data_IF_739494531383
#
_entry.id   IF_739494531383
#
_cell.length_a   1.000
_cell.length_b   1.000
_cell.length_c   1.000
_cell.angle_alpha   90.00
_cell.angle_beta   90.00
_cell.angle_gamma   90.00
#
_symmetry.space_group_name_H-M   'P 1'
#
loop_
_entity.id
_entity.type
_entity.pdbx_description
1 polymer ?
#
# COMPACT_ATOMS: atom_id res chain seq x y z
N UNK A 1 17.33 4.07 10.41
CA UNK A 1 16.16 5.51 10.32
C UNK A 1 14.68 4.41 10.75
N UNK A 2 14.27 5.12 11.42
CA UNK A 2 12.79 4.34 11.68
C UNK A 2 11.83 4.75 11.12
N UNK A 3 11.48 3.64 10.21
CA UNK A 3 9.94 4.38 9.09
C UNK A 3 8.13 4.19 10.15
N UNK A 4 7.78 5.15 10.22
CA UNK A 4 6.26 4.94 11.15
C UNK A 4 5.70 4.32 9.90
N UNK A 5 4.74 3.53 9.51
CA UNK A 5 3.77 3.16 9.15
C UNK A 5 2.53 3.65 9.16
N UNK A 6 2.08 3.95 8.03
CA UNK A 6 0.85 4.93 7.37
C UNK A 6 -0.57 4.61 8.48
N UNK A 7 -0.03 3.03 8.80
CA UNK A 7 -1.28 2.40 9.77
C UNK A 7 -1.24 2.99 11.11
N UNK A 8 -0.32 3.21 11.37
CA UNK A 8 0.28 3.71 12.83
C UNK A 8 -0.42 5.39 13.20
N UNK A 9 0.06 6.02 12.06
CA UNK A 9 -0.59 7.44 11.55
C UNK A 9 -2.18 7.48 11.91
N UNK A 10 -2.72 6.52 11.10
CA UNK A 10 -4.41 6.26 11.12
C UNK A 10 -4.76 5.61 12.69
N UNK A 11 -4.07 4.96 13.53
CA UNK A 11 -4.63 4.68 14.73
C UNK A 11 -4.63 4.90 15.87
N UNK A 12 -3.35 5.55 15.86
CA UNK A 12 -2.46 6.28 17.07
C UNK A 12 -2.57 7.75 16.55
N UNK A 13 -3.39 8.76 15.73
CA UNK A 13 -3.38 9.89 15.21
C UNK A 13 -2.89 10.99 15.81
N UNK A 14 -3.27 11.24 17.41
CA UNK A 14 -3.05 11.49 18.68
C UNK A 14 -1.94 11.56 18.94
N UNK A 15 -1.30 10.79 19.12
CA UNK A 15 0.22 10.55 19.51
C UNK A 15 1.31 11.02 18.33
N UNK A 16 0.79 11.33 17.33
CA UNK A 16 1.65 11.50 16.41
C UNK A 16 1.02 13.06 15.93
N UNK A 17 0.16 14.00 16.11
CA UNK A 17 -0.29 15.52 15.36
C UNK A 17 0.58 16.33 16.48
N UNK A 18 1.12 17.10 15.40
CA UNK A 18 2.21 18.10 15.74
C UNK A 18 4.17 17.52 15.69
N UNK A 19 4.27 16.47 15.53
CA UNK A 19 5.23 15.70 15.82
C UNK A 19 5.74 15.52 14.59
N UNK A 20 7.36 15.24 14.13
CA UNK A 20 7.75 14.60 12.86
C UNK A 20 7.76 13.59 13.03
N UNK A 21 7.73 13.07 12.28
CA UNK A 21 6.89 11.85 11.41
C UNK A 21 8.29 11.66 10.26
N UNK A 22 8.98 10.21 10.01
CA UNK A 22 9.40 9.40 8.89
C UNK A 22 8.55 8.52 8.36
N UNK A 23 7.83 9.05 6.91
CA UNK A 23 7.08 7.71 6.65
C UNK A 23 7.39 6.97 5.22
N UNK A 24 7.75 5.80 4.92
CA UNK A 24 8.39 5.71 3.22
C UNK A 24 6.74 5.05 2.53
N UNK A 25 7.09 5.13 1.72
CA UNK A 25 5.78 4.34 0.40
C UNK A 25 5.91 4.80 -0.95
N UNK A 26 5.07 4.00 -1.89
CA UNK A 26 4.81 4.57 -2.98
C UNK A 26 3.59 5.35 -3.44
N UNK A 27 4.41 6.32 -4.46
CA UNK A 27 3.41 7.79 -5.01
C UNK A 27 2.22 6.93 -5.73
N UNK A 28 1.13 7.17 -4.96
CA UNK A 28 -0.71 6.61 -5.92
C UNK A 28 -0.75 7.45 -6.70
N UNK A 29 -0.95 8.86 -6.61
CA UNK A 29 -0.83 10.22 -7.10
C UNK A 29 -0.22 11.29 -6.95
N UNK A 30 0.61 12.40 -8.18
CA UNK A 30 1.23 13.51 -7.74
C UNK A 30 0.22 14.43 -8.05
N UNK A 31 0.15 15.59 -7.57
CA UNK A 31 -0.29 17.38 -8.06
C UNK A 31 0.76 17.83 -7.89
N UNK A 32 1.59 19.30 -8.63
CA UNK A 32 2.19 20.11 -8.62
C UNK A 32 1.52 21.46 -8.84
N UNK A 33 1.41 22.30 -7.98
CA UNK A 33 1.35 23.77 -8.39
C UNK A 33 2.75 24.25 -8.17
N UNK A 34 2.62 26.20 -8.52
CA UNK A 34 3.75 27.12 -8.51
C UNK A 34 4.14 26.80 -7.74
N UNK A 35 3.74 26.66 -6.13
CA UNK A 35 4.45 27.08 -5.02
C UNK A 35 4.50 25.79 -4.10
N UNK A 36 3.30 24.42 -4.18
CA UNK A 36 3.12 24.14 -3.50
C UNK A 36 3.02 22.53 -4.13
N UNK A 37 3.12 21.28 -3.91
CA UNK A 37 2.26 20.38 -4.44
C UNK A 37 1.56 18.91 -3.26
N UNK A 38 0.74 18.56 -3.98
CA UNK A 38 0.69 17.27 -3.09
C UNK A 38 0.82 15.49 -3.53
N UNK A 39 1.64 14.46 -2.44
CA UNK A 39 1.45 13.50 -3.22
C UNK A 39 0.44 12.59 -1.77
N UNK A 40 0.11 11.61 -2.60
CA UNK A 40 -0.50 10.78 -2.39
C UNK A 40 -0.05 9.37 -2.10
N UNK A 41 0.74 9.06 -0.50
CA UNK A 41 1.44 7.81 -0.33
C UNK A 41 0.73 6.74 0.08
N UNK A 42 1.31 5.75 0.06
CA UNK A 42 0.54 4.30 0.45
C UNK A 42 2.06 3.53 0.48
N UNK A 43 1.83 2.99 1.79
CA UNK A 43 3.16 2.32 1.76
C UNK A 43 2.05 0.37 2.01
N UNK A 44 1.03 0.11 2.17
CA UNK A 44 0.40 -0.95 1.85
C UNK A 44 0.16 -1.68 3.11
N UNK A 45 0.10 -0.47 4.39
CA UNK A 45 -0.10 -1.01 5.71
C UNK A 45 -1.41 -1.04 6.34
N UNK A 46 -2.06 0.61 5.69
CA UNK A 46 -3.02 0.58 5.77
C UNK A 46 -4.10 0.89 4.06
N UNK A 47 -5.68 0.77 4.41
CA UNK A 47 -6.18 1.07 2.93
C UNK A 47 -5.90 2.28 2.59
N UNK A 48 -6.52 3.33 3.62
CA UNK A 48 -6.26 4.85 2.78
C UNK A 48 -4.68 5.21 3.03
N UNK A 49 -4.74 6.15 1.65
CA UNK A 49 -2.90 6.31 1.78
C UNK A 49 -3.13 7.60 2.64
N UNK A 50 -2.24 8.14 2.95
CA UNK A 50 -1.44 9.47 3.87
C UNK A 50 -1.47 10.59 2.66
N UNK A 51 -1.67 11.96 2.66
CA UNK A 51 -1.53 13.05 1.56
C UNK A 51 -0.63 13.72 2.49
N UNK A 52 0.83 13.92 1.70
CA UNK A 52 2.00 15.04 2.22
C UNK A 52 1.69 15.98 1.32
N UNK A 53 2.30 16.72 1.59
CA UNK A 53 2.36 18.41 1.03
C UNK A 53 3.68 18.86 1.20
N UNK A 54 4.08 18.91 0.21
CA UNK A 54 4.99 19.62 -0.25
C UNK A 54 5.50 21.16 -0.65
N UNK A 55 6.63 22.11 -0.60
CA UNK A 55 6.48 23.28 -1.00
C UNK A 55 7.78 23.52 -1.90
N UNK A 56 7.87 24.73 -2.27
CA UNK A 56 8.94 25.44 -3.11
C UNK A 56 10.42 25.57 -2.30
N UNK A 57 10.02 25.37 -1.31
CA UNK A 57 11.01 25.77 -0.32
C UNK A 57 12.23 24.75 -0.18
N UNK A 58 11.73 23.43 -0.53
CA UNK A 58 12.74 22.73 -0.71
C UNK A 58 13.21 22.48 -1.73
N UNK A 59 14.54 22.10 -2.00
CA UNK A 59 16.13 22.46 -3.10
C UNK A 59 15.87 21.47 -4.40
N UNK A 60 14.69 20.34 -3.90
CA UNK A 60 14.86 19.05 -4.75
C UNK A 60 12.75 19.07 -4.89
N UNK A 61 12.58 20.58 -5.09
CA UNK A 61 11.21 20.99 -4.98
C UNK A 61 10.52 20.40 -6.97
N UNK A 62 11.83 20.64 -7.48
CA UNK A 62 11.60 20.07 -9.03
C UNK A 62 11.59 19.11 -9.62
N UNK A 63 12.51 18.55 -8.61
CA UNK A 63 12.75 16.79 -8.57
C UNK A 63 11.33 16.12 -8.56
N UNK A 64 10.90 16.32 -7.17
CA UNK A 64 9.42 15.57 -6.43
C UNK A 64 8.27 16.42 -7.64
N UNK A 65 8.06 17.43 -8.32
CA UNK A 65 7.10 17.21 -8.94
C UNK A 65 7.38 16.75 -9.93
N UNK A 66 8.34 16.47 -10.44
CA UNK A 66 8.53 15.44 -11.38
C UNK A 66 8.71 13.58 -11.75
N UNK A 67 8.28 13.35 -10.28
CA UNK A 67 7.91 12.18 -9.90
C UNK A 67 6.74 11.11 -10.51
N UNK A 68 7.50 10.10 -11.06
CA UNK A 68 5.81 9.66 -11.22
C UNK A 68 5.49 8.57 -10.33
N UNK A 69 3.99 8.13 -10.34
CA UNK A 69 3.07 7.12 -9.83
C UNK A 69 4.09 5.96 -9.66
N UNK A 70 3.81 4.78 -8.76
CA UNK A 70 4.54 3.81 -8.62
C UNK A 70 6.08 4.26 -7.96
N UNK A 71 6.31 5.76 -8.19
CA UNK A 71 7.76 5.93 -7.40
C UNK A 71 7.54 5.87 -6.06
N UNK A 72 8.82 4.76 -5.36
CA UNK A 72 9.27 4.72 -3.88
C UNK A 72 9.75 6.14 -3.23
N UNK A 73 9.30 6.46 -2.33
CA UNK A 73 9.47 8.03 -1.82
C UNK A 73 9.79 7.49 -0.15
N UNK A 74 10.61 8.13 1.05
CA UNK A 74 10.87 8.51 1.82
C UNK A 74 10.46 10.04 2.24
N UNK A 75 9.51 9.98 3.17
CA UNK A 75 8.88 11.41 3.62
C UNK A 75 9.60 12.08 5.23
N UNK A 76 10.02 12.99 5.49
CA UNK A 76 10.46 13.59 6.96
C UNK A 76 9.69 14.92 6.98
N UNK A 77 8.88 14.65 7.92
CA UNK A 77 7.91 16.12 7.91
C UNK A 77 7.31 16.30 9.34
N UNK A 78 6.15 17.05 9.32
CA UNK A 78 5.52 17.38 10.56
C UNK A 78 3.80 16.61 10.34
N UNK A 79 3.25 16.09 11.01
CA UNK A 79 1.61 15.48 11.47
C UNK A 79 0.86 16.61 11.46
N UNK A 80 0.08 17.15 10.84
CA UNK A 80 -1.00 17.86 11.00
C UNK A 80 -2.43 17.37 10.67
N UNK A 81 -3.16 18.13 11.54
CA UNK A 81 -4.53 18.14 11.46
C UNK A 81 -5.37 18.47 10.54
N UNK A 82 -6.30 18.12 9.78
CA UNK A 82 -6.75 19.50 9.07
C UNK A 82 -8.44 18.77 9.20
N UNK A 83 -8.77 19.11 10.22
CA UNK A 83 -10.42 18.96 10.28
C UNK A 83 -11.58 19.59 9.40
N UNK A 84 -11.26 20.55 8.83
CA UNK A 84 -12.26 21.35 7.79
C UNK A 84 -11.74 20.44 6.05
N UNK A 85 -10.55 19.81 6.16
CA UNK A 85 -10.35 18.92 4.85
C UNK A 85 -10.78 17.45 4.97
N UNK A 86 -10.39 16.83 3.49
CA UNK A 86 -11.71 15.36 3.70
C UNK A 86 -10.86 14.61 4.19
N UNK A 87 -9.39 14.86 4.58
CA UNK A 87 -8.48 14.09 4.94
C UNK A 87 -8.20 14.34 6.61
N UNK A 88 -8.88 13.51 6.76
CA UNK A 88 -7.93 13.89 9.31
C UNK A 88 -7.16 14.70 9.04
N UNK A 89 -5.64 14.51 8.71
CA UNK A 89 -4.19 15.21 8.43
C UNK A 89 -3.46 14.83 7.18
N UNK A 90 -2.56 15.54 7.32
CA UNK A 90 -1.85 15.75 6.19
C UNK A 90 -0.40 15.77 7.19
N UNK A 91 0.58 15.15 5.91
CA UNK A 91 2.06 15.17 6.64
C UNK A 91 2.79 16.51 5.93
N UNK A 92 3.37 17.57 6.12
CA UNK A 92 3.79 18.83 6.24
C UNK A 92 5.03 18.34 5.77
N UNK A 93 5.68 18.10 4.77
CA UNK A 93 7.08 17.45 4.30
C UNK A 93 8.05 18.70 5.16
N UNK A 94 9.30 18.06 5.87
CA UNK A 94 10.19 19.38 5.47
C UNK A 94 11.47 18.52 4.72
N UNK A 95 11.33 17.02 4.35
CA UNK A 95 12.44 16.49 3.21
C UNK A 95 11.67 15.86 2.63
N UNK A 96 11.65 14.99 1.07
CA UNK A 96 11.20 14.30 0.33
C UNK A 96 12.38 13.53 -0.23
N UNK A 97 13.27 12.58 -0.23
CA UNK A 97 14.01 11.62 -0.45
C UNK A 97 13.37 10.72 -1.78
N UNK A 98 13.62 10.68 -2.87
CA UNK A 98 13.41 9.47 -3.70
C UNK A 98 14.18 8.45 -3.52
N UNK A 99 13.81 7.30 -2.50
CA UNK A 99 14.51 5.46 -3.07
C UNK A 99 14.39 4.72 -4.14
N UNK A 100 13.07 5.35 -5.33
CA UNK A 100 13.46 4.24 -6.05
C UNK A 100 12.27 5.45 -7.00
N UNK A 101 13.35 5.76 -8.46
CA UNK A 101 12.10 6.13 -9.34
C UNK A 101 11.53 5.34 -9.79
N UNK A 102 10.40 5.90 -10.64
CA UNK A 102 9.27 5.05 -11.39
C UNK A 102 9.17 5.89 -13.06
N UNK A 103 9.20 5.19 -13.98
CA UNK A 103 8.92 5.73 -15.33
C UNK A 103 7.79 5.68 -15.71
N UNK A 104 7.60 6.48 -16.80
CA UNK A 104 6.02 6.90 -17.12
C UNK A 104 5.59 5.85 -17.86
N UNK A 105 6.00 4.49 -18.35
CA UNK A 105 5.29 3.47 -18.64
C UNK A 105 4.93 2.93 -17.19
N UNK A 106 4.69 3.09 -16.28
CA UNK A 106 4.54 2.38 -15.31
C UNK A 106 2.52 2.27 -15.38
N UNK A 107 2.41 0.50 -15.27
CA UNK A 107 1.15 0.33 -15.84
C UNK A 107 -0.18 1.25 -15.15
N UNK A 108 -0.52 1.03 -13.55
CA UNK A 108 -0.99 1.40 -12.46
C UNK A 108 -1.20 2.70 -13.02
N UNK A 109 -1.28 3.40 -13.72
CA UNK A 109 -1.35 4.72 -13.98
C UNK A 109 -3.28 5.11 -13.08
N UNK A 110 -3.36 6.32 -12.80
CA UNK A 110 -4.87 6.62 -11.89
C UNK A 110 -6.09 6.90 -12.55
N UNK A 111 -6.15 5.56 -13.16
CA UNK A 111 -7.34 5.47 -13.83
C UNK A 111 -8.06 3.90 -13.05
N UNK A 112 -9.19 3.69 -14.32
CA UNK A 112 -10.05 2.61 -13.50
C UNK A 112 -9.08 1.60 -14.44
N UNK A 113 -8.72 0.10 -14.33
CA UNK A 113 -8.46 -0.88 -14.85
C UNK A 113 -9.40 -1.80 -14.75
N UNK A 114 -9.58 -2.45 -15.67
CA UNK A 114 -10.58 -3.83 -15.73
C UNK A 114 -9.98 -5.23 -15.06
N UNK A 115 -10.38 -6.11 -14.30
CA UNK A 115 -9.99 -7.23 -13.62
C UNK A 115 -9.25 -8.11 -14.60
N UNK A 116 -9.34 -8.45 -15.83
CA UNK A 116 -8.96 -9.13 -17.06
C UNK A 116 -7.63 -8.08 -17.55
N UNK A 117 -7.46 -7.30 -17.36
CA UNK A 117 -6.00 -6.42 -17.17
C UNK A 117 -5.35 -6.74 -15.86
N UNK A 118 -5.48 -6.30 -15.15
CA UNK A 118 -5.07 -6.52 -13.65
C UNK A 118 -4.53 -8.14 -13.40
N UNK A 119 -5.18 -8.82 -13.80
CA UNK A 119 -4.95 -10.65 -14.10
C UNK A 119 -3.60 -10.68 -15.24
N UNK A 120 -3.59 -10.04 -16.10
CA UNK A 120 -2.10 -9.52 -16.96
C UNK A 120 -0.84 -9.56 -16.32
N UNK A 121 -0.97 -8.59 -15.07
CA UNK A 121 0.17 -8.21 -14.19
C UNK A 121 0.12 -8.29 -12.79
N UNK A 122 0.04 -10.20 -12.24
CA UNK A 122 -0.14 -10.23 -11.35
C UNK A 122 0.50 -9.98 -10.50
N UNK A 123 2.01 -9.66 -10.49
CA UNK A 123 3.23 -8.91 -9.62
C UNK A 123 2.96 -7.49 -9.16
N UNK A 124 2.01 -6.86 -10.12
CA UNK A 124 1.99 -4.94 -9.66
C UNK A 124 0.05 -4.93 -8.96
N UNK A 125 -0.67 -5.60 -9.33
CA UNK A 125 -2.16 -6.15 -9.20
C UNK A 125 -2.18 -5.71 -7.29
N UNK A 126 -1.29 -6.48 -6.48
CA UNK A 126 -1.90 -5.92 -5.31
C UNK A 126 -1.42 -4.71 -4.98
N UNK A 127 -0.85 -3.46 -5.44
CA UNK A 127 -1.04 -2.32 -5.35
C UNK A 127 -1.85 -1.64 -5.78
N UNK A 128 -3.22 -2.41 -6.49
CA UNK A 128 -4.31 -1.68 -6.91
C UNK A 128 -5.92 -1.75 -5.49
N UNK A 129 -5.84 -0.67 -5.55
CA UNK A 129 -7.48 -0.58 -3.88
C UNK A 129 -8.20 -1.82 -4.04
N UNK A 130 -8.54 -2.62 -5.28
CA UNK A 130 -9.19 -4.09 -5.23
C UNK A 130 -8.91 -4.90 -4.57
N UNK A 131 -7.70 -5.09 -4.87
CA UNK A 131 -6.85 -6.15 -4.48
C UNK A 131 -5.74 -6.24 -3.08
N UNK A 132 -5.57 -4.78 -2.99
CA UNK A 132 -5.30 -4.59 -1.63
C UNK A 132 -6.21 -4.59 -0.60
N UNK A 133 -7.84 -4.72 -0.93
CA UNK A 133 -8.29 -4.73 -0.23
C UNK A 133 -9.00 -6.29 0.03
N UNK A 134 -9.02 -6.94 -1.46
CA UNK A 134 -9.10 -8.72 -1.26
C UNK A 134 -7.70 -9.34 -0.66
N UNK A 135 -6.83 -9.10 -0.72
CA UNK A 135 -5.52 -9.62 -0.06
C UNK A 135 -5.86 -9.64 1.61
N UNK A 136 -5.58 -8.72 1.67
CA UNK A 136 -6.40 -8.15 3.58
C UNK A 136 -7.58 -9.19 4.21
N UNK A 137 -8.73 -9.43 3.57
CA UNK A 137 -9.67 -10.14 3.75
C UNK A 137 -9.24 -11.38 3.28
N UNK A 138 -8.53 -11.48 2.82
CA UNK A 138 -8.15 -13.11 2.29
C UNK A 138 -7.08 -13.76 3.82
N UNK A 139 -6.18 -12.55 3.91
CA UNK A 139 -5.40 -13.01 5.25
C UNK A 139 -5.75 -12.95 6.25
N UNK A 140 -6.91 -12.02 6.71
CA UNK A 140 -7.72 -12.35 8.13
C UNK A 140 -8.71 -13.50 8.25
N UNK A 141 -9.06 -13.65 6.89
CA UNK A 141 -9.84 -15.52 6.94
C UNK A 141 -8.82 -16.65 7.09
N UNK A 142 -8.05 -16.55 6.21
CA UNK A 142 -6.75 -17.46 7.08
C UNK A 142 -6.63 -17.74 8.06
N UNK A 143 -6.13 -16.18 9.12
CA UNK A 143 -5.97 -16.44 10.31
C UNK A 143 -7.10 -16.88 11.22
N UNK A 144 -8.10 -16.60 10.69
CA UNK A 144 -9.37 -16.74 11.73
C UNK A 144 -10.03 -18.29 11.63
N UNK A 145 -9.48 -18.95 10.02
CA UNK A 145 -9.33 -20.57 10.19
C UNK A 145 -8.89 -21.35 11.13
N UNK A 146 -7.50 -21.15 11.12
CA UNK A 146 -6.38 -21.44 11.39
C UNK A 146 -6.83 -21.59 13.54
N UNK A 147 -7.46 -20.24 13.30
CA UNK A 147 -7.20 -19.77 14.78
C UNK A 147 -8.78 -20.69 15.73
N UNK A 148 -9.82 -20.59 14.93
CA UNK A 148 -11.29 -21.66 15.03
C UNK A 148 -10.54 -23.11 15.42
N UNK A 149 -9.85 -23.77 14.16
CA UNK A 149 -9.66 -24.79 14.88
C UNK A 149 -8.34 -25.21 16.07
N UNK A 150 -7.75 -24.43 16.13
CA UNK A 150 -6.79 -24.39 16.96
C UNK A 150 -7.30 -23.95 18.63
N UNK A 151 -8.31 -23.42 18.45
CA UNK A 151 -9.17 -23.46 19.85
C UNK A 151 -9.43 -24.26 20.11
N UNK A 152 -10.04 -25.49 19.61
CA UNK A 152 -10.51 -26.80 19.78
C UNK A 152 -9.77 -27.99 19.64
N UNK A 153 -8.58 -27.69 19.66
CA UNK A 153 -7.98 -29.06 19.65
C UNK A 153 -7.15 -29.62 18.75
N UNK A 154 -7.71 -29.23 17.73
CA UNK A 154 -7.50 -29.39 16.15
C UNK A 154 -6.36 -29.44 15.80
N UNK A 155 -5.32 -30.66 15.26
CA UNK A 155 -4.15 -30.83 14.72
C UNK A 155 -4.36 -30.62 13.12
N UNK A 156 -3.16 -28.75 12.84
CA UNK A 156 -3.02 -28.84 11.51
C UNK A 156 -2.09 -29.60 10.51
N UNK A 157 -2.53 -30.48 9.86
CA UNK A 157 -1.83 -31.66 8.68
C UNK A 157 -1.82 -31.49 7.79
N UNK A 158 -0.19 -30.80 7.08
CA UNK A 158 -0.39 -30.67 5.62
C UNK A 158 -0.12 -32.14 4.85
N UNK A 159 -1.43 -32.58 4.38
CA UNK A 159 -1.20 -33.72 3.16
C UNK A 159 -1.02 -33.62 1.86
N UNK A 160 -0.21 -34.89 1.25
CA UNK A 160 0.32 -34.99 0.63
C UNK A 160 -0.45 -33.94 -0.96
N UNK A 161 0.39 -33.27 -1.77
CA UNK A 161 -0.09 -32.84 -3.04
C UNK A 161 -0.04 -33.50 -4.73
N UNK A 162 0.97 -34.66 -4.61
CA UNK A 162 0.85 -35.32 -5.45
C UNK A 162 0.37 -36.41 -5.40
N UNK A 163 -0.41 -37.26 -5.91
CA UNK A 163 -0.99 -38.73 -5.95
C UNK A 163 -0.94 -39.46 -6.68
N UNK A 164 -0.82 -40.76 -6.37
CA UNK A 164 -1.20 -41.80 -7.23
C UNK A 164 -2.54 -42.27 -7.75
N UNK A 165 -3.56 -42.08 -6.87
CA UNK A 165 -5.04 -41.88 -7.13
C UNK A 165 -6.02 -41.05 -7.19
N UNK A 166 -7.19 -40.79 -8.18
CA UNK A 166 -7.83 -40.32 -8.32
C UNK A 166 -8.85 -40.75 -6.87
N UNK A 167 -9.19 -40.04 -5.98
CA UNK A 167 -10.03 -39.92 -4.86
C UNK A 167 -11.73 -40.27 -4.95
N UNK A 168 -12.02 -39.63 -6.24
CA UNK A 168 -13.56 -40.04 -6.24
C UNK A 168 -13.73 -40.39 -7.79
N UNK A 169 -12.89 -40.45 -8.73
CA UNK A 169 -12.77 -41.38 -9.98
C UNK A 169 -13.58 -40.80 -11.15
N UNK A 170 -13.85 -39.56 -10.84
CA UNK A 170 -14.77 -38.50 -11.60
C UNK A 170 -13.88 -37.23 -12.15
N UNK A 171 -12.67 -37.38 -11.91
CA UNK A 171 -11.72 -36.13 -12.00
C UNK A 171 -10.49 -35.94 -13.17
N UNK A 172 -10.65 -34.95 -14.04
CA UNK A 172 -9.45 -34.75 -14.93
C UNK A 172 -8.73 -34.61 -13.82
N UNK A 173 -7.93 -34.96 -13.67
CA UNK A 173 -6.56 -34.61 -12.92
C UNK A 173 -5.23 -34.00 -13.90
N UNK A 174 -4.66 -33.28 -13.44
CA UNK A 174 -3.04 -32.85 -14.32
C UNK A 174 -2.20 -33.89 -13.55
N UNK A 175 -1.68 -34.46 -15.03
CA UNK A 175 -0.70 -35.14 -15.05
C UNK A 175 0.42 -34.48 -14.55
N UNK A 176 1.65 -34.99 -13.84
CA UNK A 176 2.98 -34.36 -13.40
C UNK A 176 3.81 -36.14 -13.31
#
# INVERSE_FOLDING_TARGET
MELISVRALFKDTDAYIGKKVTVGGWVRSIRASKQFGFIVLNDGTYFTPVQVVYHDTMENFQEISKTNVGAALIVEGTLVATPEAKQPFEIQADTVTVEGASTSDYPLQKKRHTLEFLRTMTHLRPRTNTFQAVFRVRSLIAYAIHQFFQERDFVYVHTPLITGSDCEGAGEMFQV
#
